data_IF_404282591896
#
_entry.id   IF_404282591896
#
_cell.length_a   1.000
_cell.length_b   1.000
_cell.length_c   1.000
_cell.angle_alpha   90.00
_cell.angle_beta   90.00
_cell.angle_gamma   90.00
#
_symmetry.space_group_name_H-M   'P 1'
#
loop_
_entity.id
_entity.type
_entity.pdbx_description
1 polymer ?
#
# COMPACT_ATOMS: atom_id res chain seq x y z
N UNK A 1 57.59 12.94 5.63
CA UNK A 1 56.25 13.86 5.32
C UNK A 1 54.79 14.11 4.39
N UNK A 2 56.20 14.07 3.07
CA UNK A 2 54.71 13.74 1.64
C UNK A 2 53.81 12.61 1.83
N UNK A 3 54.35 11.48 2.56
CA UNK A 3 53.66 10.33 1.99
C UNK A 3 52.23 10.38 3.25
N UNK A 4 52.83 11.76 4.71
CA UNK A 4 51.56 11.29 5.30
C UNK A 4 50.38 12.16 4.45
N UNK A 5 50.76 13.03 4.21
CA UNK A 5 49.57 14.41 3.43
C UNK A 5 49.10 13.48 2.05
N UNK A 6 49.49 12.58 1.71
CA UNK A 6 49.14 12.09 0.69
C UNK A 6 47.96 10.71 1.05
N UNK A 7 48.17 10.66 2.14
CA UNK A 7 47.24 9.29 3.04
C UNK A 7 46.08 10.00 3.64
N UNK A 8 46.38 11.30 4.19
CA UNK A 8 45.65 11.77 4.63
C UNK A 8 44.43 12.62 3.55
N UNK A 9 44.65 12.77 2.11
CA UNK A 9 43.97 13.00 1.55
C UNK A 9 43.35 12.24 0.65
N UNK A 10 44.09 11.14 0.56
CA UNK A 10 42.95 10.11 0.20
C UNK A 10 42.00 9.48 0.85
N UNK A 11 41.99 9.49 2.17
CA UNK A 11 41.00 9.13 3.30
C UNK A 11 40.36 10.51 3.69
N UNK A 12 39.73 11.67 3.02
CA UNK A 12 39.14 13.20 3.52
C UNK A 12 38.54 12.59 1.67
N UNK A 13 39.33 12.11 0.63
CA UNK A 13 38.51 12.20 -0.96
C UNK A 13 37.53 10.46 -0.29
N UNK A 14 38.04 9.77 0.12
CA UNK A 14 37.56 8.74 0.72
C UNK A 14 35.67 8.95 1.39
N UNK A 15 35.45 9.63 2.93
CA UNK A 15 34.90 10.23 3.29
C UNK A 15 33.53 11.21 2.56
N UNK A 16 34.18 12.32 1.26
CA UNK A 16 33.08 12.83 0.74
C UNK A 16 32.52 12.02 -0.25
N UNK A 17 32.99 10.95 -1.09
CA UNK A 17 32.93 10.19 -1.70
C UNK A 17 31.38 9.02 -1.21
N UNK A 18 31.45 8.76 0.31
CA UNK A 18 31.01 7.54 1.23
C UNK A 18 29.77 9.39 1.24
N UNK A 19 30.00 10.84 1.40
CA UNK A 19 28.98 11.32 1.86
C UNK A 19 27.99 11.86 0.68
N UNK A 20 29.07 11.82 -0.20
CA UNK A 20 27.99 12.15 -1.76
C UNK A 20 26.88 10.85 -2.07
N UNK A 21 27.78 9.72 -1.64
CA UNK A 21 26.99 8.48 -2.09
C UNK A 21 25.50 8.53 -0.71
N UNK A 22 25.14 8.93 0.58
CA UNK A 22 24.55 8.76 1.20
C UNK A 22 23.65 10.05 0.98
N UNK A 23 24.08 11.16 0.72
CA UNK A 23 23.04 11.87 0.59
C UNK A 23 22.70 11.91 -0.92
N UNK A 24 22.81 11.03 -1.47
CA UNK A 24 22.17 10.99 -2.97
C UNK A 24 20.69 9.96 -2.85
N UNK A 25 19.16 11.35 -2.68
CA UNK A 25 18.29 10.61 -2.84
C UNK A 25 17.89 9.30 -4.02
N UNK A 26 18.52 8.06 -3.76
CA UNK A 26 17.99 7.34 -4.62
C UNK A 26 16.27 6.89 -4.46
N UNK A 27 15.72 7.58 -5.30
CA UNK A 27 14.24 7.09 -5.35
C UNK A 27 14.18 6.01 -5.98
N UNK A 28 13.81 5.24 -5.13
CA UNK A 28 14.07 3.18 -5.64
C UNK A 28 13.03 3.61 -6.78
N UNK A 29 13.88 2.61 -8.02
CA UNK A 29 13.25 2.05 -9.74
C UNK A 29 12.29 1.02 -8.96
N UNK A 30 10.77 1.93 -8.47
CA UNK A 30 9.56 0.98 -8.59
C UNK A 30 8.33 1.46 -9.65
N UNK A 31 7.91 0.18 -9.91
CA UNK A 31 6.64 0.45 -10.47
C UNK A 31 5.42 1.67 -10.25
N UNK A 32 5.73 2.45 -8.43
CA UNK A 32 5.06 3.11 -7.76
C UNK A 32 5.95 4.48 -7.59
N UNK A 33 7.07 4.67 -8.01
CA UNK A 33 8.47 5.54 -8.21
C UNK A 33 8.12 6.69 -8.90
N UNK A 34 6.99 6.28 -9.88
CA UNK A 34 6.16 7.27 -10.80
C UNK A 34 5.16 8.21 -9.92
N UNK A 35 4.66 7.25 -9.08
CA UNK A 35 3.55 8.23 -8.50
C UNK A 35 3.61 8.41 -6.92
N UNK A 36 4.93 8.53 -6.45
CA UNK A 36 5.35 8.95 -5.17
C UNK A 36 6.02 10.78 -5.27
N UNK A 37 6.17 10.68 -6.74
CA UNK A 37 6.56 11.81 -7.05
C UNK A 37 4.99 13.15 -7.72
N UNK A 38 4.77 12.51 -7.54
CA UNK A 38 3.24 13.04 -8.10
C UNK A 38 2.15 13.40 -7.48
N UNK A 39 2.24 13.10 -5.74
CA UNK A 39 1.61 13.21 -5.08
C UNK A 39 0.09 14.25 -4.92
N UNK A 40 0.18 15.06 -5.39
CA UNK A 40 -0.74 15.94 -5.80
C UNK A 40 -1.63 15.74 -6.99
N UNK A 41 -1.74 14.50 -7.38
CA UNK A 41 -2.81 14.21 -8.38
C UNK A 41 -4.15 14.27 -8.21
N UNK A 42 -4.86 15.19 -8.64
CA UNK A 42 -6.24 15.76 -9.11
C UNK A 42 -6.61 14.55 -8.61
N UNK A 43 -6.65 13.59 -9.16
CA UNK A 43 -7.94 12.66 -9.38
C UNK A 43 -7.71 11.90 -7.99
N UNK A 44 -6.89 11.32 -7.17
CA UNK A 44 -6.83 10.66 -5.96
C UNK A 44 -7.29 11.86 -4.90
N UNK A 45 -7.06 12.71 -4.79
CA UNK A 45 -7.22 14.08 -3.82
C UNK A 45 -8.65 14.10 -3.01
N UNK A 46 -9.92 13.69 -4.06
CA UNK A 46 -10.95 13.62 -3.18
C UNK A 46 -11.08 12.50 -1.70
N UNK A 47 -10.35 11.02 -2.27
CA UNK A 47 -10.29 10.22 -1.62
C UNK A 47 -9.33 10.16 -0.51
N UNK A 48 -8.50 11.35 -0.50
CA UNK A 48 -7.61 11.39 0.71
C UNK A 48 -8.08 12.33 1.69
N UNK A 49 -9.32 13.19 1.13
CA UNK A 49 -9.55 14.65 1.75
C UNK A 49 -11.17 13.97 2.30
N UNK A 50 -11.90 12.52 1.88
CA UNK A 50 -13.13 11.74 2.54
C UNK A 50 -12.91 11.70 3.98
N UNK A 51 -13.85 12.11 4.76
CA UNK A 51 -14.27 11.47 5.89
C UNK A 51 -14.28 9.91 6.07
N UNK A 52 -14.02 9.46 7.04
CA UNK A 52 -13.22 8.06 7.55
C UNK A 52 -14.73 7.14 7.15
N UNK A 53 -15.46 7.85 7.57
CA UNK A 53 -16.78 7.40 7.49
C UNK A 53 -17.38 6.66 5.95
N UNK A 54 -17.04 7.88 5.22
CA UNK A 54 -17.78 8.14 3.76
C UNK A 54 -16.82 6.80 3.01
N UNK A 55 -15.44 7.02 3.12
CA UNK A 55 -14.43 6.24 2.74
C UNK A 55 -14.91 4.23 2.74
N UNK A 56 -14.96 4.53 4.41
CA UNK A 56 -15.54 2.89 4.79
C UNK A 56 -16.82 2.32 3.54
N UNK A 57 -17.59 3.50 3.73
CA UNK A 57 -19.17 3.25 3.05
C UNK A 57 -18.97 3.35 1.32
N UNK A 58 -17.83 3.95 1.12
CA UNK A 58 -17.60 3.45 -0.63
C UNK A 58 -16.74 3.00 -1.11
N UNK A 59 -15.81 1.69 -0.08
CA UNK A 59 -15.57 0.68 -0.35
C UNK A 59 -16.31 -0.71 0.25
N UNK A 60 -17.06 -0.65 0.82
CA UNK A 60 -18.41 -1.08 0.91
C UNK A 60 -19.37 -0.97 0.01
N UNK A 61 -19.74 0.07 -0.79
CA UNK A 61 -20.16 -0.14 -1.95
C UNK A 61 -19.32 -0.39 -3.08
N UNK A 62 -18.22 -0.60 -3.49
CA UNK A 62 -17.10 -1.09 -4.53
C UNK A 62 -16.99 -2.44 -4.13
N UNK A 63 -17.47 -3.23 -3.08
CA UNK A 63 -16.79 -4.54 -2.65
C UNK A 63 -18.69 -4.80 -3.32
N UNK A 64 -19.87 -4.68 -2.71
CA UNK A 64 -20.76 -4.92 -3.20
C UNK A 64 -21.01 -5.38 -4.48
N UNK A 65 -20.82 -3.81 -5.35
CA UNK A 65 -20.62 -3.81 -6.71
C UNK A 65 -19.79 -4.61 -7.71
N UNK A 66 -18.73 -5.14 -7.10
CA UNK A 66 -17.64 -6.72 -7.51
C UNK A 66 -18.55 -7.66 -7.55
N UNK A 67 -19.73 -7.64 -6.70
CA UNK A 67 -20.53 -8.80 -6.38
C UNK A 67 -20.24 -9.83 -4.85
N UNK A 68 -19.21 -9.29 -4.46
CA UNK A 68 -19.01 -9.77 -2.70
C UNK A 68 -20.43 -9.81 -2.28
N UNK A 69 -20.50 -10.99 -0.60
CA UNK A 69 -21.27 -10.67 -0.15
C UNK A 69 -20.48 -10.00 1.01
N UNK A 70 -20.67 -9.01 2.15
CA UNK A 70 -20.19 -8.40 3.35
C UNK A 70 -20.72 -9.68 4.46
N UNK A 71 -19.88 -10.21 5.18
CA UNK A 71 -20.00 -11.20 6.21
C UNK A 71 -19.69 -10.18 7.76
N UNK A 72 -18.72 -9.54 7.88
CA UNK A 72 -18.54 -8.84 9.23
C UNK A 72 -17.39 -7.08 8.22
N UNK A 73 -17.61 -6.51 9.46
CA UNK A 73 -16.42 -5.31 9.10
C UNK A 73 -16.38 -5.03 10.72
N UNK A 74 -14.59 -5.06 10.56
CA UNK A 74 -13.96 -5.25 12.03
C UNK A 74 -13.16 -3.61 11.73
N UNK A 75 -14.08 -2.60 12.94
CA UNK A 75 -12.95 -1.69 13.25
C UNK A 75 -11.60 -2.51 14.04
N UNK A 76 -10.34 -1.86 12.86
CA UNK A 76 -8.66 -2.99 13.78
C UNK A 76 -8.36 -1.48 14.65
N UNK A 77 -8.45 -0.59 14.47
CA UNK A 77 -8.02 1.04 14.91
C UNK A 77 -8.23 2.19 14.14
N UNK A 78 -8.14 3.22 14.86
CA UNK A 78 -8.61 4.75 14.18
C UNK A 78 -8.76 4.75 12.78
N UNK A 79 -7.37 4.13 12.41
CA UNK A 79 -7.33 4.34 10.80
C UNK A 79 -7.59 3.26 9.99
N UNK A 80 -7.98 2.20 10.35
CA UNK A 80 -8.37 0.80 9.68
C UNK A 80 -9.32 0.20 9.92
N UNK A 81 -10.01 -0.27 8.77
CA UNK A 81 -11.27 -1.57 8.63
C UNK A 81 -10.86 -2.79 8.27
N UNK A 82 -11.39 -3.65 8.56
CA UNK A 82 -11.68 -5.11 7.98
C UNK A 82 -12.52 -5.12 7.67
N UNK A 83 -13.08 -6.10 6.49
CA UNK A 83 -14.08 -6.24 5.95
C UNK A 83 -14.03 -8.24 5.21
N UNK A 84 -14.46 -8.77 6.18
CA UNK A 84 -14.65 -10.20 5.55
C UNK A 84 -15.80 -10.50 4.92
N UNK A 85 -15.43 -10.65 3.74
CA UNK A 85 -16.46 -11.19 2.15
C UNK A 85 -16.29 -12.30 1.63
N UNK A 86 -17.31 -12.24 1.08
CA UNK A 86 -17.25 -13.80 0.17
C UNK A 86 -17.95 -13.49 -0.77
N UNK A 87 -17.38 -14.50 -1.96
CA UNK A 87 -17.47 -14.82 -3.35
C UNK A 87 -18.05 -15.68 -3.03
N UNK A 88 -19.44 -15.32 -4.06
CA UNK A 88 -20.63 -16.68 -4.21
C UNK A 88 -20.64 -18.10 -5.31
N UNK A 89 -19.27 -17.40 -6.16
CA UNK A 89 -19.17 -18.05 -7.45
C UNK A 89 -18.66 -19.22 -7.37
N UNK A 90 -19.35 -20.40 -8.12
CA UNK A 90 -19.56 -21.60 -7.52
C UNK A 90 -17.53 -21.73 -8.02
N UNK A 91 -16.85 -23.10 -7.27
CA UNK A 91 -15.47 -23.68 -7.63
C UNK A 91 -14.51 -22.86 -7.18
N UNK A 92 -14.83 -20.74 -7.59
CA UNK A 92 -13.90 -20.35 -7.67
C UNK A 92 -13.90 -19.21 -6.87
N UNK A 93 -15.20 -18.97 -5.78
CA UNK A 93 -15.50 -18.12 -5.07
C UNK A 93 -15.33 -18.44 -4.03
N UNK A 94 -15.27 -17.51 -2.38
CA UNK A 94 -15.12 -18.44 -1.13
C UNK A 94 -14.59 -16.84 -0.23
N UNK A 95 -14.04 -17.13 0.73
CA UNK A 95 -14.01 -16.05 1.52
C UNK A 95 -12.89 -15.07 1.34
N UNK A 96 -12.28 -13.98 1.71
CA UNK A 96 -11.44 -12.68 1.14
C UNK A 96 -11.60 -11.97 2.64
N UNK A 97 -10.51 -11.72 2.92
CA UNK A 97 -10.32 -10.07 3.88
C UNK A 97 -9.71 -9.28 3.07
N UNK A 98 -10.49 -7.88 3.25
CA UNK A 98 -10.16 -6.65 2.50
C UNK A 98 -9.89 -6.21 3.77
N UNK A 99 -8.50 -5.68 3.71
CA UNK A 99 -8.08 -4.70 4.98
C UNK A 99 -7.76 -2.92 4.27
N UNK A 100 -8.32 -2.55 5.03
CA UNK A 100 -8.96 -1.02 3.95
C UNK A 100 -8.35 0.09 5.04
N UNK A 101 -6.67 0.84 4.48
CA UNK A 101 -6.09 1.93 5.30
C UNK A 101 -7.09 2.84 4.79
N UNK A 102 -8.04 3.99 5.68
CA UNK A 102 -8.68 5.09 5.71
C UNK A 102 -8.04 6.10 5.84
N UNK A 103 -6.68 5.76 6.93
CA UNK A 103 -5.90 7.08 7.10
C UNK A 103 -4.40 6.90 7.36
N UNK A 104 -3.68 7.44 7.12
CA UNK A 104 -2.21 7.37 7.19
C UNK A 104 -1.57 8.80 7.14
N UNK A 105 -0.90 9.23 8.41
CA UNK A 105 -0.10 10.33 8.06
C UNK A 105 0.97 10.47 7.11
N UNK A 106 1.65 8.84 7.22
CA UNK A 106 2.72 8.56 6.12
C UNK A 106 2.21 8.45 4.85
N UNK A 107 2.47 8.61 3.56
CA UNK A 107 1.51 8.56 2.43
C UNK A 107 2.09 7.32 1.94
N UNK A 108 2.95 6.16 2.91
CA UNK A 108 3.32 5.36 2.14
C UNK A 108 2.79 4.14 3.04
N UNK A 109 2.25 2.80 2.39
CA UNK A 109 2.05 1.63 2.89
C UNK A 109 3.39 0.67 3.28
N UNK A 110 3.98 0.52 4.16
CA UNK A 110 5.09 -0.13 4.89
C UNK A 110 4.58 -1.41 4.71
N UNK A 111 5.84 -2.92 4.47
CA UNK A 111 5.84 -4.67 4.90
C UNK A 111 4.83 -4.38 6.47
N UNK A 112 5.04 -3.66 7.27
CA UNK A 112 4.28 -4.20 8.20
C UNK A 112 2.75 -4.51 8.25
N UNK A 113 2.14 -3.96 7.53
CA UNK A 113 0.49 -3.54 7.35
C UNK A 113 0.28 -5.23 6.26
N UNK A 114 1.31 -5.70 5.75
CA UNK A 114 0.99 -6.68 4.76
C UNK A 114 0.98 -8.08 5.11
N UNK A 115 2.35 -7.76 6.20
CA UNK A 115 2.76 -9.06 6.57
C UNK A 115 1.20 -9.56 7.92
N UNK A 116 0.72 -8.38 8.35
CA UNK A 116 -0.50 -8.65 9.61
C UNK A 116 -1.73 -9.16 8.86
N UNK A 117 -1.86 -8.95 7.29
CA UNK A 117 -2.54 -9.07 6.72
C UNK A 117 -2.77 -10.36 6.11
N UNK A 118 -1.52 -11.00 5.50
CA UNK A 118 -0.96 -12.32 5.75
C UNK A 118 -1.56 -12.97 6.70
N UNK A 119 -1.20 -12.83 8.10
CA UNK A 119 -1.24 -13.53 8.70
C UNK A 119 -2.66 -14.21 9.24
N UNK A 120 -3.31 -12.65 9.21
CA UNK A 120 -5.22 -12.75 8.99
C UNK A 120 -5.57 -13.54 8.10
N UNK A 121 -5.40 -13.53 6.81
CA UNK A 121 -5.88 -14.48 5.65
C UNK A 121 -5.25 -15.55 6.15
N UNK A 122 -4.30 -16.22 6.63
CA UNK A 122 -3.98 -17.39 6.94
C UNK A 122 -5.04 -18.27 8.39
N UNK A 123 -4.84 -17.31 9.40
CA UNK A 123 -5.81 -17.46 10.08
C UNK A 123 -7.56 -17.62 10.11
N UNK A 124 -7.58 -16.98 9.40
CA UNK A 124 -9.48 -16.93 8.52
C UNK A 124 -9.43 -17.95 7.48
N UNK A 125 -8.22 -18.85 7.27
CA UNK A 125 -8.28 -19.49 6.24
C UNK A 125 -8.84 -18.97 4.95
N UNK A 126 -8.84 -18.15 4.57
CA UNK A 126 -9.30 -16.96 3.43
C UNK A 126 -8.80 -17.23 2.15
N UNK A 127 -9.24 -17.37 0.50
CA UNK A 127 -8.76 -17.61 -0.56
C UNK A 127 -7.55 -16.67 -0.86
N UNK A 128 -7.92 -14.87 -0.19
CA UNK A 128 -6.88 -14.27 -0.83
C UNK A 128 -7.11 -13.00 0.17
N UNK A 129 -5.95 -12.38 0.79
CA UNK A 129 -6.32 -11.24 1.67
C UNK A 129 -6.03 -9.94 0.10
N UNK A 130 -6.77 -8.82 0.47
CA UNK A 130 -6.87 -7.62 -0.42
C UNK A 130 -6.41 -6.31 0.88
N UNK A 131 -5.15 -5.32 -0.06
CA UNK A 131 -5.26 -4.11 0.76
C UNK A 131 -5.51 -3.40 -0.18
N UNK A 132 -6.22 -2.50 0.49
CA UNK A 132 -7.00 -1.11 0.09
C UNK A 132 -6.55 0.00 0.77
N UNK A 133 -5.74 0.84 -0.03
CA UNK A 133 -5.38 2.51 0.20
C UNK A 133 -5.60 3.35 -0.87
N UNK A 134 -5.96 4.87 -0.39
CA UNK A 134 -5.81 6.09 -1.06
C UNK A 134 -4.25 6.33 -1.36
N UNK A 135 -3.59 5.85 -0.39
CA UNK A 135 -2.29 6.03 -0.12
C UNK A 135 -1.32 4.86 -1.52
N UNK A 136 0.14 4.97 -1.61
CA UNK A 136 0.79 4.08 -1.92
C UNK A 136 1.51 2.99 -1.56
N UNK A 137 2.31 2.17 -1.98
CA UNK A 137 3.04 0.95 -1.15
C UNK A 137 4.35 1.59 -1.09
N UNK A 138 5.51 0.90 -0.20
CA UNK A 138 7.13 0.77 -0.03
C UNK A 138 7.36 -0.07 -1.16
N UNK A 139 8.67 -0.29 -1.80
CA UNK A 139 9.29 -1.36 -2.26
C UNK A 139 9.06 -2.54 -1.43
N UNK A 140 9.37 -2.30 -0.30
CA UNK A 140 9.58 -3.49 0.53
C UNK A 140 8.13 -4.20 0.79
N UNK A 141 7.28 -3.36 0.86
CA UNK A 141 5.86 -3.78 0.72
C UNK A 141 5.42 -4.61 -0.47
N UNK A 142 5.54 -4.20 -1.74
CA UNK A 142 5.24 -4.63 -2.96
C UNK A 142 5.77 -5.89 -3.04
N UNK A 143 7.69 -5.98 -2.38
CA UNK A 143 7.94 -7.33 -2.18
C UNK A 143 7.41 -8.18 -1.13
N UNK A 144 7.12 -8.09 -0.05
CA UNK A 144 6.56 -8.46 0.90
C UNK A 144 5.25 -9.72 0.24
N UNK A 145 4.27 -8.68 -0.38
CA UNK A 145 3.28 -9.03 -1.18
C UNK A 145 3.51 -10.27 -2.39
N UNK A 146 4.56 -9.91 -3.23
CA UNK A 146 5.11 -11.18 -4.31
C UNK A 146 5.13 -12.38 -4.09
N UNK A 147 4.01 -13.32 -4.77
CA UNK A 147 3.87 -14.10 -4.39
C UNK A 147 3.24 -15.41 -3.40
N UNK A 148 2.54 -13.91 -2.66
CA UNK A 148 1.58 -14.67 -1.98
C UNK A 148 0.15 -14.19 -1.93
N UNK A 149 -0.53 -15.13 -1.21
CA UNK A 149 -2.06 -14.70 -1.73
C UNK A 149 -2.63 -13.36 -0.96
N UNK A 150 -1.60 -12.41 -1.44
CA UNK A 150 -2.40 -10.74 -1.27
C UNK A 150 -2.15 -10.21 -2.64
N UNK A 151 -3.06 -9.10 -2.58
CA UNK A 151 -3.92 -7.87 -3.69
C UNK A 151 -3.14 -6.69 -3.19
N UNK A 152 -2.65 -6.00 -3.63
CA UNK A 152 -2.29 -4.76 -3.59
C UNK A 152 -3.10 -3.26 -4.54
N UNK A 153 -4.31 -2.76 -3.81
CA UNK A 153 -4.49 -1.48 -4.40
C UNK A 153 -4.74 -0.15 -3.84
N UNK A 154 -3.34 0.30 -4.87
CA UNK A 154 -3.29 1.54 -4.51
C UNK A 154 -4.23 2.55 -4.78
N UNK A 155 -4.18 4.05 -4.57
CA UNK A 155 -5.30 5.10 -4.65
C UNK A 155 -5.32 5.27 -6.06
N UNK A 156 -4.37 5.02 -6.93
CA UNK A 156 -4.70 5.48 -8.61
C UNK A 156 -5.04 4.05 -8.90
N UNK A 157 -5.05 2.48 -8.67
CA UNK A 157 -6.09 1.32 -9.33
C UNK A 157 -7.50 1.77 -7.91
N UNK A 158 -7.70 2.35 -6.96
CA UNK A 158 -8.73 2.21 -6.37
C UNK A 158 -9.38 3.58 -7.30
N UNK A 159 -9.12 4.78 -7.73
CA UNK A 159 -9.52 5.75 -8.63
C UNK A 159 -10.38 4.83 -9.50
N UNK A 160 -9.44 4.08 -10.15
CA UNK A 160 -9.28 3.22 -11.65
C UNK A 160 -10.84 2.47 -11.29
N UNK A 161 -11.11 1.46 -10.81
CA UNK A 161 -11.88 0.60 -9.88
C UNK A 161 -13.14 1.23 -9.46
N UNK A 162 -13.26 2.80 -8.76
CA UNK A 162 -13.91 2.85 -8.71
C UNK A 162 -14.66 3.84 -9.77
N UNK A 163 -14.09 4.20 -10.78
CA UNK A 163 -14.96 4.90 -12.25
C UNK A 163 -15.45 3.40 -12.55
N UNK A 164 -14.73 2.58 -13.01
CA UNK A 164 -15.37 1.49 -13.77
C UNK A 164 -16.75 0.76 -13.18
N UNK A 165 -17.00 1.27 -11.46
CA UNK A 165 -18.12 0.45 -11.05
C UNK A 165 -19.38 2.23 -10.71
N UNK A 166 -19.02 3.32 -11.65
CA UNK A 166 -19.87 4.19 -11.01
C UNK A 166 -19.72 5.28 -10.03
N UNK A 167 -18.62 4.82 -8.90
CA UNK A 167 -18.65 5.17 -7.83
C UNK A 167 -17.82 6.61 -7.42
N UNK A 168 -17.56 6.84 -8.64
CA UNK A 168 -16.55 8.15 -9.18
C UNK A 168 -16.69 8.80 -10.60
#
# INVERSE_FOLDING_TARGET
MSVIIISLGAVIIGFILIFLLINRKTTPETPEAHYYSNINNQQINPLLIMPREDFIDLIKKLLIRLGFGINEIIATNSNCVDFSVYDPQPIKGGKFIVHCLCFQEDKLVNSTDIINLLDNVKGESALKGILITPHFFTVEALNAAAGVQLELINGERLVRLLRENDLM
#
